data_IF_281177471764
#
_entry.id   IF_281177471764
#
_cell.length_a   1.000
_cell.length_b   1.000
_cell.length_c   1.000
_cell.angle_alpha   90.00
_cell.angle_beta   90.00
_cell.angle_gamma   90.00
#
_symmetry.space_group_name_H-M   'P 1'
#
loop_
_entity.id
_entity.type
_entity.pdbx_description
1 polymer ?
#
# COMPACT_ATOMS: atom_id res chain seq x y z
N UNK A 1 40.28 -17.40 -19.04
CA UNK A 1 39.45 -16.11 -20.36
C UNK A 1 38.38 -16.30 -20.12
N UNK A 2 37.36 -15.49 -19.88
CA UNK A 2 35.91 -15.17 -20.36
C UNK A 2 35.29 -15.54 -21.61
N UNK A 3 34.75 -16.13 -22.05
CA UNK A 3 34.14 -16.35 -23.62
C UNK A 3 32.64 -15.22 -23.71
N UNK A 4 32.90 -13.94 -23.34
CA UNK A 4 32.37 -13.03 -23.28
C UNK A 4 32.32 -12.07 -24.76
N UNK A 5 31.15 -11.28 -25.20
CA UNK A 5 30.83 -10.38 -25.99
C UNK A 5 30.46 -9.35 -25.84
N UNK A 6 30.51 -8.31 -25.96
CA UNK A 6 29.04 -7.02 -25.83
C UNK A 6 28.93 -6.48 -27.56
N UNK A 7 28.11 -5.78 -27.91
CA UNK A 7 27.90 -5.82 -29.38
C UNK A 7 27.35 -3.87 -29.19
N UNK A 8 28.33 -3.12 -29.56
CA UNK A 8 28.12 -1.80 -29.25
C UNK A 8 26.80 -0.71 -30.34
N UNK A 9 26.60 -0.51 -30.44
CA UNK A 9 25.72 0.32 -31.47
C UNK A 9 26.15 2.16 -31.46
N UNK A 10 26.79 2.54 -32.20
CA UNK A 10 26.93 4.76 -32.14
C UNK A 10 27.44 4.64 -30.90
N UNK A 11 28.31 4.27 -30.66
CA UNK A 11 29.03 4.25 -28.96
C UNK A 11 29.00 3.54 -27.59
N UNK A 12 27.26 3.20 -27.91
CA UNK A 12 26.68 2.34 -27.05
C UNK A 12 26.20 1.35 -26.85
N UNK A 13 26.79 0.48 -25.64
CA UNK A 13 26.57 -1.20 -25.62
C UNK A 13 24.84 -1.61 -25.33
N UNK A 14 24.65 -1.97 -26.28
CA UNK A 14 23.01 -2.92 -26.91
C UNK A 14 23.13 -4.17 -26.69
N UNK A 15 23.71 -5.08 -26.40
CA UNK A 15 23.47 -6.57 -26.09
C UNK A 15 25.07 -6.79 -25.02
N UNK A 16 25.02 -7.54 -24.08
CA UNK A 16 26.11 -8.00 -23.65
C UNK A 16 26.08 -9.52 -23.79
N UNK A 17 26.66 -10.43 -23.97
CA UNK A 17 26.59 -12.10 -23.78
C UNK A 17 27.98 -12.58 -23.37
N UNK A 18 27.71 -13.92 -23.69
CA UNK A 18 28.98 -14.94 -23.81
C UNK A 18 28.25 -16.27 -23.58
N UNK A 19 29.11 -17.20 -23.13
CA UNK A 19 28.99 -18.73 -23.28
C UNK A 19 28.85 -19.55 -21.68
N UNK A 20 27.62 -19.85 -21.77
CA UNK A 20 27.23 -20.32 -20.33
C UNK A 20 28.24 -21.70 -19.62
N UNK A 21 28.07 -21.59 -18.37
CA UNK A 21 28.83 -22.99 -17.83
C UNK A 21 26.97 -24.18 -18.24
N UNK A 22 28.00 -25.17 -18.92
CA UNK A 22 26.24 -26.54 -19.06
C UNK A 22 26.91 -27.93 -18.41
N UNK A 23 28.00 -27.57 -17.63
CA UNK A 23 28.27 -28.91 -16.71
C UNK A 23 28.20 -29.14 -15.19
N UNK A 24 26.84 -29.67 -14.47
CA UNK A 24 26.82 -29.64 -13.65
C UNK A 24 28.09 -29.64 -12.52
N UNK A 25 29.08 -30.27 -12.22
CA UNK A 25 30.33 -29.47 -11.72
C UNK A 25 30.89 -28.00 -11.66
N UNK A 26 30.60 -27.90 -12.84
CA UNK A 26 31.29 -26.67 -13.26
C UNK A 26 30.38 -25.37 -12.73
N UNK A 27 28.92 -25.25 -12.45
CA UNK A 27 27.97 -24.85 -11.96
C UNK A 27 28.13 -24.62 -10.46
N UNK A 28 28.66 -26.31 -9.87
CA UNK A 28 28.89 -26.00 -8.60
C UNK A 28 29.68 -25.02 -7.71
N UNK A 29 30.82 -25.32 -8.90
CA UNK A 29 32.11 -24.38 -8.67
C UNK A 29 31.75 -23.04 -8.85
N UNK A 30 31.26 -22.43 -9.64
CA UNK A 30 30.78 -21.28 -10.18
C UNK A 30 29.86 -20.79 -8.95
N UNK A 31 29.09 -21.32 -8.08
CA UNK A 31 28.65 -21.37 -6.86
C UNK A 31 29.48 -20.87 -5.88
N UNK A 32 30.51 -22.04 -5.90
CA UNK A 32 31.40 -21.52 -4.19
C UNK A 32 32.31 -20.23 -4.90
N UNK A 33 32.99 -20.44 -5.57
CA UNK A 33 33.43 -19.05 -6.54
C UNK A 33 32.79 -17.50 -5.63
N UNK A 34 31.37 -17.84 -6.01
CA UNK A 34 30.72 -16.65 -5.52
C UNK A 34 30.37 -16.79 -3.93
N UNK A 35 30.85 -17.53 -2.91
CA UNK A 35 30.04 -17.98 -1.96
C UNK A 35 28.74 -18.04 -1.46
N UNK A 36 28.05 -18.84 -2.59
CA UNK A 36 26.79 -19.17 -2.79
C UNK A 36 26.39 -20.64 -2.65
N UNK A 37 25.89 -21.03 -1.69
CA UNK A 37 25.16 -22.55 -1.28
C UNK A 37 24.76 -22.98 -2.31
N UNK A 38 25.49 -24.03 -3.12
CA UNK A 38 24.71 -24.79 -3.89
C UNK A 38 23.22 -25.48 -3.82
N UNK A 39 22.81 -25.35 -2.46
CA UNK A 39 21.74 -26.21 -1.84
C UNK A 39 20.36 -25.37 -1.87
N UNK A 40 21.08 -24.19 -2.55
CA UNK A 40 19.65 -23.10 -2.53
C UNK A 40 18.95 -23.26 -3.68
N UNK A 41 20.08 -24.15 -5.06
CA UNK A 41 19.98 -23.95 -6.19
C UNK A 41 19.37 -25.21 -6.87
N UNK A 42 19.05 -26.19 -5.81
CA UNK A 42 18.80 -27.75 -6.68
C UNK A 42 17.71 -27.79 -7.75
N UNK A 43 16.76 -26.98 -7.24
CA UNK A 43 15.95 -27.44 -8.41
C UNK A 43 16.42 -26.57 -10.16
N UNK A 44 17.34 -25.53 -10.05
CA UNK A 44 17.69 -25.18 -11.21
C UNK A 44 19.49 -26.25 -11.75
N UNK A 45 19.98 -26.38 -10.66
CA UNK A 45 21.08 -27.44 -10.83
C UNK A 45 20.63 -28.89 -11.24
N UNK A 46 19.18 -29.38 -11.31
CA UNK A 46 19.04 -30.59 -11.57
C UNK A 46 18.79 -30.69 -12.90
N UNK A 47 18.54 -29.47 -13.96
CA UNK A 47 18.57 -29.92 -15.05
C UNK A 47 20.23 -30.11 -16.23
N UNK A 48 21.48 -29.79 -15.07
CA UNK A 48 22.62 -29.82 -15.52
C UNK A 48 23.23 -31.82 -14.81
N UNK A 49 22.39 -31.89 -14.52
CA UNK A 49 22.41 -33.23 -14.25
C UNK A 49 22.26 -34.34 -14.97
N UNK A 50 21.32 -34.23 -16.03
CA UNK A 50 20.96 -35.26 -17.18
C UNK A 50 21.17 -34.67 -18.58
N UNK A 51 22.85 -33.97 -18.33
CA UNK A 51 23.32 -33.41 -19.15
C UNK A 51 22.78 -31.90 -20.41
N UNK A 52 23.15 -31.13 -20.09
CA UNK A 52 23.06 -29.72 -20.51
C UNK A 52 24.39 -29.48 -21.81
N UNK A 53 23.45 -29.10 -23.02
CA UNK A 53 24.94 -28.80 -23.80
C UNK A 53 25.33 -27.75 -24.52
N UNK A 54 26.53 -27.72 -24.74
CA UNK A 54 27.40 -26.47 -24.71
C UNK A 54 26.43 -25.41 -25.12
N UNK A 55 25.96 -24.24 -24.69
CA UNK A 55 25.14 -22.82 -25.00
C UNK A 55 25.89 -21.93 -24.73
N UNK A 56 25.35 -20.72 -25.33
CA UNK A 56 25.55 -19.60 -24.85
C UNK A 56 24.53 -18.71 -24.63
N UNK A 57 24.55 -17.18 -24.63
CA UNK A 57 23.35 -16.39 -24.41
C UNK A 57 23.60 -15.24 -24.18
N UNK A 58 22.80 -14.32 -24.40
CA UNK A 58 22.74 -12.84 -24.62
C UNK A 58 21.73 -12.14 -23.85
N UNK A 59 21.69 -10.83 -23.59
CA UNK A 59 20.79 -9.58 -22.83
C UNK A 59 20.81 -8.62 -24.14
N UNK A 60 19.46 -8.37 -24.52
CA UNK A 60 19.46 -7.22 -25.18
C UNK A 60 18.59 -6.22 -24.53
N UNK A 61 19.12 -4.99 -24.42
CA UNK A 61 18.60 -3.69 -23.75
C UNK A 61 17.67 -3.21 -24.63
N UNK A 62 16.35 -3.43 -24.66
CA UNK A 62 15.45 -3.15 -25.53
C UNK A 62 15.37 -1.12 -25.55
N UNK A 63 15.10 -0.96 -24.47
CA UNK A 63 15.43 0.67 -24.42
C UNK A 63 16.66 1.39 -24.85
N UNK A 64 17.79 0.53 -24.94
CA UNK A 64 18.93 1.50 -25.37
C UNK A 64 19.29 1.32 -26.80
N UNK A 65 18.54 0.13 -27.29
CA UNK A 65 18.42 -0.33 -29.00
C UNK A 65 17.37 0.73 -29.50
N UNK A 66 16.14 0.93 -28.87
CA UNK A 66 15.18 2.22 -29.21
C UNK A 66 15.62 3.28 -29.39
N UNK A 67 16.51 3.23 -28.04
CA UNK A 67 17.01 4.74 -28.11
C UNK A 67 18.14 5.22 -29.03
N UNK A 68 19.06 4.36 -29.59
CA UNK A 68 20.19 4.46 -30.36
C UNK A 68 19.87 4.39 -31.78
N UNK A 69 18.29 2.97 -32.01
CA UNK A 69 18.28 3.40 -33.53
C UNK A 69 17.35 4.48 -33.47
N UNK A 70 16.24 5.22 -33.10
CA UNK A 70 15.54 6.49 -32.75
C UNK A 70 16.31 7.65 -32.72
N UNK A 71 17.85 7.85 -32.54
CA UNK A 71 18.52 8.69 -32.22
C UNK A 71 18.39 9.76 -30.69
N UNK A 72 17.55 8.82 -29.98
CA UNK A 72 16.88 9.92 -28.87
C UNK A 72 18.26 10.21 -28.06
N UNK A 73 18.11 11.36 -27.45
CA UNK A 73 19.10 11.78 -26.68
C UNK A 73 19.09 11.23 -24.95
N UNK A 74 18.16 10.48 -24.48
CA UNK A 74 17.77 10.15 -23.24
C UNK A 74 17.09 8.68 -23.62
N UNK A 75 17.66 7.84 -22.68
CA UNK A 75 17.02 6.44 -22.73
C UNK A 75 15.51 6.61 -22.13
N UNK A 76 14.64 7.47 -21.09
CA UNK A 76 13.66 7.61 -20.79
C UNK A 76 12.81 8.11 -21.77
N UNK A 77 13.10 8.49 -23.29
CA UNK A 77 11.89 8.80 -23.76
C UNK A 77 12.04 7.19 -25.25
N UNK A 78 12.63 6.06 -24.72
CA UNK A 78 12.44 4.85 -25.45
C UNK A 78 11.54 4.16 -24.04
N UNK A 79 10.69 4.86 -23.21
CA UNK A 79 10.54 3.65 -21.92
C UNK A 79 9.08 4.52 -21.89
N UNK A 80 7.56 4.47 -22.07
CA UNK A 80 6.55 4.55 -21.53
C UNK A 80 6.04 5.34 -19.67
N UNK A 81 7.35 4.34 -19.18
CA UNK A 81 7.14 4.93 -17.76
C UNK A 81 8.56 4.62 -17.12
N UNK A 82 9.02 5.96 -18.10
CA UNK A 82 10.62 5.76 -16.98
C UNK A 82 10.66 5.68 -15.49
N UNK A 83 11.51 4.61 -15.39
CA UNK A 83 11.98 5.18 -13.41
C UNK A 83 13.24 4.76 -13.29
N UNK A 84 13.63 5.50 -12.37
CA UNK A 84 15.25 5.99 -11.91
C UNK A 84 15.05 6.26 -10.68
N UNK A 85 16.67 6.01 -9.81
CA UNK A 85 16.70 6.38 -8.60
C UNK A 85 16.19 7.56 -7.79
N UNK A 86 16.05 8.87 -9.21
CA UNK A 86 15.57 9.70 -8.69
C UNK A 86 14.37 10.27 -9.17
N UNK A 87 13.72 9.23 -10.01
CA UNK A 87 12.38 9.38 -10.36
C UNK A 87 11.94 7.80 -10.23
N UNK A 88 10.77 7.85 -9.40
CA UNK A 88 10.19 6.59 -9.36
C UNK A 88 8.78 7.43 -10.82
N UNK A 89 8.55 6.34 -11.67
CA UNK A 89 7.34 6.10 -12.34
C UNK A 89 5.77 5.66 -11.48
N UNK A 90 5.00 6.68 -11.19
CA UNK A 90 3.39 5.97 -10.66
C UNK A 90 3.62 7.80 -9.41
N UNK A 91 2.65 7.68 -8.84
CA UNK A 91 2.18 8.77 -8.07
C UNK A 91 3.51 8.54 -6.94
N UNK A 92 3.80 9.84 -6.64
CA UNK A 92 4.38 9.92 -5.61
C UNK A 92 3.97 9.53 -4.40
N UNK A 93 3.49 8.10 -3.81
CA UNK A 93 3.20 8.34 -2.46
C UNK A 93 4.39 8.50 -1.68
N UNK A 94 3.86 9.92 -1.14
CA UNK A 94 4.34 10.12 -0.09
C UNK A 94 4.98 9.29 1.20
N UNK A 95 5.74 8.88 1.29
CA UNK A 95 6.42 7.89 1.95
C UNK A 95 5.30 7.83 3.53
N UNK A 96 4.75 6.51 3.61
CA UNK A 96 3.27 6.44 4.84
C UNK A 96 1.67 6.55 3.87
N UNK A 97 1.75 7.03 2.26
CA UNK A 97 0.40 6.36 1.77
C UNK A 97 0.00 4.89 1.22
N UNK A 98 -0.59 4.15 1.98
CA UNK A 98 -0.80 2.79 1.51
C UNK A 98 -2.20 3.34 0.76
N UNK A 99 -2.00 2.25 -0.35
CA UNK A 99 -3.13 2.08 -1.38
C UNK A 99 -4.15 1.41 -1.32
N UNK A 100 -5.21 1.52 -1.09
CA UNK A 100 -6.14 -0.10 -1.13
C UNK A 100 -6.30 -0.42 -0.15
N UNK A 101 -7.12 -0.82 0.15
CA UNK A 101 -8.21 -1.85 1.39
C UNK A 101 -7.15 -2.75 2.37
N UNK A 102 -6.97 -4.01 1.50
CA UNK A 102 -6.04 -4.94 1.93
C UNK A 102 -5.07 -4.38 1.90
N UNK A 103 -3.94 -3.34 1.51
CA UNK A 103 -2.69 -3.05 2.49
C UNK A 103 -2.46 -2.47 3.03
N UNK A 104 -4.16 -1.36 3.59
CA UNK A 104 -4.27 -0.85 4.63
C UNK A 104 -4.36 -1.70 5.92
N UNK A 105 -5.24 -2.76 5.74
CA UNK A 105 -6.00 -3.89 6.60
C UNK A 105 -4.30 -4.43 7.41
N UNK A 106 -3.33 -4.68 6.28
CA UNK A 106 -2.18 -5.49 6.63
C UNK A 106 -1.19 -4.77 7.42
N UNK A 107 -1.36 -3.51 7.30
CA UNK A 107 -0.65 -2.66 7.95
C UNK A 107 -1.09 -2.04 9.27
N UNK A 108 -2.28 -2.11 9.40
CA UNK A 108 -3.46 -2.06 10.79
C UNK A 108 -2.97 -3.16 11.61
N UNK A 109 -3.14 -4.45 10.82
CA UNK A 109 -2.71 -5.86 12.02
C UNK A 109 -1.19 -5.80 12.12
N UNK A 110 -0.13 -5.49 11.38
CA UNK A 110 1.29 -5.41 11.37
C UNK A 110 1.27 -4.17 12.39
N UNK A 111 0.82 -3.17 12.56
CA UNK A 111 1.34 -2.12 13.65
C UNK A 111 0.69 -2.91 15.00
N UNK A 112 -0.43 -3.25 14.91
CA UNK A 112 -0.96 -3.62 16.55
C UNK A 112 -0.58 -4.88 17.10
N UNK A 113 0.35 -5.94 15.82
CA UNK A 113 0.80 -6.87 16.61
C UNK A 113 2.61 -6.29 16.94
N UNK A 114 3.25 -5.38 16.21
CA UNK A 114 4.25 -5.02 16.93
C UNK A 114 4.07 -4.26 17.81
N UNK A 115 3.07 -3.71 18.17
CA UNK A 115 2.42 -2.79 19.29
C UNK A 115 2.40 -3.51 20.77
N UNK A 116 1.89 -5.05 20.36
CA UNK A 116 1.54 -5.93 21.05
C UNK A 116 -0.01 -6.13 21.82
N UNK A 117 -1.00 -5.19 20.95
CA UNK A 117 -2.20 -4.65 21.13
C UNK A 117 -3.18 -5.94 21.18
N UNK A 118 -4.01 -6.82 21.18
CA UNK A 118 -4.81 -7.36 21.18
C UNK A 118 -6.21 -6.71 20.28
N UNK A 119 -6.09 -7.45 19.12
CA UNK A 119 -7.52 -6.94 18.41
C UNK A 119 -8.06 -8.42 18.29
N UNK A 120 -8.96 -8.28 17.81
CA UNK A 120 -10.40 -9.20 17.09
C UNK A 120 -10.53 -8.84 15.60
N UNK A 121 -9.39 -9.60 14.41
CA UNK A 121 -10.16 -9.51 13.40
C UNK A 121 -10.95 -10.56 13.18
N UNK A 122 -12.59 -10.03 12.09
CA UNK A 122 -13.20 -10.33 11.61
C UNK A 122 -13.89 -10.46 10.30
N UNK A 123 -14.05 -11.16 10.07
CA UNK A 123 -14.82 -11.48 8.11
C UNK A 123 -16.16 -11.43 8.57
N UNK A 124 -16.94 -10.72 7.51
CA UNK A 124 -18.41 -10.52 7.76
C UNK A 124 -18.67 -10.25 6.06
N UNK A 125 -20.20 -10.35 5.64
CA UNK A 125 -20.92 -9.92 4.85
C UNK A 125 -20.52 -8.44 5.07
N UNK A 126 -20.86 -7.94 3.30
CA UNK A 126 -20.44 -6.08 3.67
C UNK A 126 -21.91 -5.86 4.43
N UNK A 127 -21.67 -4.84 5.04
CA UNK A 127 -23.07 -4.32 5.61
C UNK A 127 -23.57 -2.77 5.27
N UNK A 128 -24.61 -2.57 4.72
CA UNK A 128 -25.23 -1.44 4.59
C UNK A 128 -25.23 -0.17 5.36
N UNK A 129 -25.66 -0.73 6.57
CA UNK A 129 -25.90 0.29 7.67
C UNK A 129 -24.94 0.14 8.85
N UNK A 130 -24.90 0.97 9.36
CA UNK A 130 -24.51 1.12 10.95
C UNK A 130 -24.68 0.20 11.78
N UNK A 131 -26.08 0.00 11.85
CA UNK A 131 -26.62 -0.96 12.74
C UNK A 131 -26.71 -2.45 12.04
N UNK A 132 -26.51 -2.52 10.84
CA UNK A 132 -26.16 -3.95 10.34
C UNK A 132 -24.20 -4.26 10.67
N UNK A 133 -23.35 -3.48 10.83
CA UNK A 133 -22.78 -3.51 10.85
C UNK A 133 -21.94 -3.74 12.55
N UNK A 134 -22.94 -3.22 13.25
CA UNK A 134 -23.08 -3.18 15.08
C UNK A 134 -23.23 -5.22 14.94
N UNK A 135 -24.45 -5.41 14.36
CA UNK A 135 -25.19 -6.76 14.36
C UNK A 135 -24.06 -8.00 14.20
N UNK A 136 -23.42 -7.47 13.07
CA UNK A 136 -22.85 -8.07 12.20
C UNK A 136 -21.38 -8.50 13.53
N UNK A 137 -21.10 -7.71 14.13
CA UNK A 137 -20.01 -7.42 15.27
C UNK A 137 -19.95 -8.18 16.01
N UNK A 138 -21.22 -8.06 16.69
CA UNK A 138 -21.57 -8.69 17.81
C UNK A 138 -21.57 -7.48 19.11
N UNK A 139 -21.76 -5.99 18.56
CA UNK A 139 -21.50 -5.00 19.49
C UNK A 139 -23.07 -4.15 19.31
N UNK A 140 -22.69 -3.01 20.71
CA UNK A 140 -23.20 -2.03 20.73
C UNK A 140 -23.20 -1.05 19.27
N UNK A 141 -23.85 -0.48 19.19
CA UNK A 141 -23.91 0.23 17.89
C UNK A 141 -22.96 1.59 18.50
N UNK A 142 -23.43 2.00 19.76
CA UNK A 142 -22.08 3.50 19.93
C UNK A 142 -21.18 2.71 20.10
N UNK A 143 -20.41 1.45 20.27
CA UNK A 143 -19.04 0.95 20.08
C UNK A 143 -18.31 0.88 18.49
N UNK A 144 -19.41 1.21 17.62
CA UNK A 144 -18.66 1.19 16.33
C UNK A 144 -18.39 2.47 16.10
N UNK A 145 -17.32 2.88 15.17
CA UNK A 145 -16.59 3.99 14.78
C UNK A 145 -16.86 4.21 13.15
N UNK A 146 -17.52 5.23 12.87
CA UNK A 146 -17.27 5.50 11.09
C UNK A 146 -16.03 6.24 10.73
N UNK A 147 -15.65 6.48 9.95
CA UNK A 147 -14.77 7.21 9.61
C UNK A 147 -15.47 7.63 8.02
N UNK A 148 -15.40 9.14 8.24
CA UNK A 148 -16.01 9.71 7.00
C UNK A 148 -14.90 10.98 6.38
N UNK A 149 -14.60 11.23 5.19
CA UNK A 149 -13.52 11.55 4.59
C UNK A 149 -14.15 13.09 4.26
N UNK A 150 -13.80 14.47 4.65
CA UNK A 150 -14.66 15.67 4.20
C UNK A 150 -13.64 16.38 3.17
N UNK A 151 -14.02 16.81 2.25
CA UNK A 151 -13.18 17.82 1.46
C UNK A 151 -13.33 19.49 1.73
N UNK A 152 -12.46 20.18 1.95
CA UNK A 152 -12.35 21.79 1.93
C UNK A 152 -12.57 22.18 0.83
N UNK A 153 -14.23 22.95 0.61
CA UNK A 153 -14.02 23.67 -1.06
C UNK A 153 -13.32 24.86 -1.47
N UNK A 154 -13.04 25.42 -0.43
CA UNK A 154 -11.59 26.38 -1.12
C UNK A 154 -10.49 25.49 -1.74
N UNK A 155 -9.68 24.82 0.06
CA UNK A 155 -8.39 24.35 -0.31
C UNK A 155 -8.19 23.19 -1.22
N UNK A 156 -9.71 21.99 -1.26
CA UNK A 156 -9.44 21.17 -1.96
C UNK A 156 -9.18 20.22 -1.49
N UNK A 157 -8.01 20.22 -0.07
CA UNK A 157 -7.53 19.38 0.97
C UNK A 157 -8.32 18.61 1.48
N UNK A 158 -8.62 17.20 1.84
CA UNK A 158 -9.12 16.12 2.28
C UNK A 158 -8.37 16.62 4.13
N UNK A 159 -9.65 15.95 4.39
CA UNK A 159 -9.76 15.64 6.44
C UNK A 159 -10.42 14.52 6.87
N UNK A 160 -10.45 13.91 7.72
CA UNK A 160 -10.66 12.72 8.17
C UNK A 160 -11.03 12.88 9.92
N UNK A 161 -12.80 12.74 9.39
CA UNK A 161 -13.74 12.55 10.91
C UNK A 161 -14.30 11.57 11.18
N UNK A 162 -13.64 10.93 12.85
CA UNK A 162 -14.10 9.70 13.00
C UNK A 162 -15.24 9.98 14.03
N UNK A 163 -16.58 9.23 14.25
CA UNK A 163 -17.63 9.67 15.21
C UNK A 163 -18.09 8.28 15.40
N UNK A 164 -19.05 7.90 16.82
CA UNK A 164 -19.40 7.18 16.98
C UNK A 164 -20.65 6.72 16.26
N UNK A 165 -20.88 5.54 15.69
CA UNK A 165 -21.50 4.75 14.40
C UNK A 165 -23.48 5.44 14.33
N UNK A 166 -23.77 5.42 15.52
CA UNK A 166 -24.94 6.19 15.76
C UNK A 166 -25.00 7.69 16.20
N UNK A 167 -24.02 8.34 15.92
CA UNK A 167 -24.14 9.82 15.66
C UNK A 167 -23.99 10.26 14.56
N UNK A 168 -24.12 11.55 13.74
CA UNK A 168 -24.24 12.07 12.53
C UNK A 168 -23.38 13.28 12.85
N UNK A 169 -22.32 13.48 11.78
CA UNK A 169 -21.54 14.89 11.66
C UNK A 169 -22.23 16.22 11.48
N UNK A 170 -21.44 16.70 12.09
CA UNK A 170 -22.46 18.19 11.80
C UNK A 170 -21.23 18.86 11.31
N UNK A 171 -21.85 19.39 10.03
CA UNK A 171 -20.68 20.17 8.66
C UNK A 171 -20.76 21.40 9.05
N UNK A 172 -21.27 22.31 10.05
CA UNK A 172 -20.93 23.34 10.67
C UNK A 172 -19.78 23.50 11.48
N UNK A 173 -19.60 22.50 12.72
CA UNK A 173 -18.58 22.55 13.84
C UNK A 173 -17.24 21.47 12.74
N UNK A 174 -17.61 21.17 11.76
CA UNK A 174 -16.04 20.71 11.01
C UNK A 174 -15.79 21.87 10.18
N UNK A 175 -17.15 22.89 9.77
CA UNK A 175 -16.17 23.76 9.00
C UNK A 175 -16.02 24.73 10.28
N UNK A 176 -15.82 25.09 11.10
CA UNK A 176 -15.10 25.99 11.95
C UNK A 176 -14.30 25.01 12.97
N UNK A 177 -13.77 23.45 12.63
CA UNK A 177 -12.85 23.36 13.08
C UNK A 177 -11.52 23.11 11.78
N UNK A 178 -11.75 22.76 10.59
CA UNK A 178 -11.04 23.19 9.59
C UNK A 178 -10.84 24.90 8.76
N UNK A 179 -11.30 25.70 9.14
CA UNK A 179 -11.62 26.83 8.91
C UNK A 179 -12.14 27.34 7.63
N UNK A 180 -13.13 26.36 7.11
CA UNK A 180 -13.74 26.94 5.67
C UNK A 180 -15.03 25.37 5.79
N UNK A 181 -15.77 26.32 4.75
CA UNK A 181 -16.81 24.86 4.42
C UNK A 181 -16.43 23.68 3.96
N UNK A 182 -17.04 22.80 4.18
CA UNK A 182 -16.70 21.64 3.86
C UNK A 182 -17.90 20.63 3.16
N UNK A 183 -17.30 19.83 2.33
CA UNK A 183 -18.72 18.59 1.86
C UNK A 183 -17.90 17.45 2.14
N UNK A 184 -18.73 16.64 1.85
CA UNK A 184 -18.06 15.19 1.72
C UNK A 184 -17.18 15.05 0.76
N UNK A 185 -15.92 14.15 0.80
CA UNK A 185 -15.67 13.44 -0.06
C UNK A 185 -16.47 12.35 -1.34
N UNK A 186 -16.45 12.26 -2.79
CA UNK A 186 -17.01 11.26 -3.54
C UNK A 186 -17.11 9.88 -3.18
N UNK A 187 -17.52 9.20 -3.50
CA UNK A 187 -17.21 7.59 -3.62
C UNK A 187 -15.84 7.43 -4.46
N UNK A 188 -16.16 8.06 -5.64
CA UNK A 188 -14.92 7.55 -6.95
C UNK A 188 -13.62 8.65 -6.40
N UNK A 189 -13.47 9.39 -5.70
CA UNK A 189 -12.68 10.36 -5.16
C UNK A 189 -11.65 9.80 -4.14
N UNK A 190 -12.86 8.90 -3.47
CA UNK A 190 -12.05 8.23 -2.15
C UNK A 190 -11.52 7.04 -2.91
N UNK A 191 -12.34 6.37 -3.97
CA UNK A 191 -11.64 5.34 -4.32
C UNK A 191 -10.32 5.83 -5.26
N UNK A 192 -10.23 6.88 -5.87
CA UNK A 192 -9.21 6.70 -6.85
C UNK A 192 -7.80 7.31 -6.10
N UNK A 193 -8.31 7.98 -5.24
CA UNK A 193 -6.64 8.40 -4.39
C UNK A 193 -6.45 7.68 -3.20
N UNK A 194 -7.10 6.78 -2.42
CA UNK A 194 -6.80 6.44 -1.40
C UNK A 194 -7.26 4.61 -1.95
N UNK A 195 -7.67 4.30 -3.25
CA UNK A 195 -8.45 2.57 -3.32
C UNK A 195 -9.02 1.99 -1.82
N UNK A 196 -9.72 2.78 -1.59
CA UNK A 196 -11.05 2.54 -0.64
C UNK A 196 -12.11 2.74 -1.15
N UNK A 197 -13.15 2.31 -0.71
CA UNK A 197 -14.45 1.84 -0.73
C UNK A 197 -15.19 2.40 0.43
N UNK A 198 -16.01 3.08 -0.01
CA UNK A 198 -17.18 3.62 1.33
C UNK A 198 -18.02 2.80 1.67
N UNK A 199 -17.46 2.60 3.22
CA UNK A 199 -17.78 1.94 3.78
C UNK A 199 -16.51 1.16 4.85
N UNK A 200 -15.55 1.03 3.92
CA UNK A 200 -14.22 0.43 4.30
C UNK A 200 -13.00 1.25 4.75
N UNK A 201 -13.09 2.39 5.21
CA UNK A 201 -12.44 3.79 5.26
C UNK A 201 -12.37 3.15 6.74
N UNK A 202 -10.78 3.36 7.35
CA UNK A 202 -10.62 2.68 8.64
C UNK A 202 -10.18 4.48 9.29
N UNK A 203 -10.11 4.20 10.76
CA UNK A 203 -9.82 5.70 11.44
C UNK A 203 -8.55 6.08 11.09
N UNK A 204 -7.54 5.30 10.59
CA UNK A 204 -5.89 5.56 10.51
C UNK A 204 -5.71 6.61 9.20
N UNK A 205 -6.06 7.94 9.37
CA UNK A 205 -5.66 9.04 8.70
C UNK A 205 -4.27 8.92 8.47
N UNK A 206 -3.34 8.40 9.13
CA UNK A 206 -1.77 8.78 8.74
C UNK A 206 -1.43 7.71 7.75
N UNK A 207 -1.85 6.89 7.59
CA UNK A 207 -1.80 5.72 6.17
C UNK A 207 -2.79 6.78 5.03
N UNK A 208 -3.51 7.58 5.27
CA UNK A 208 -4.21 8.34 3.84
C UNK A 208 -3.66 9.52 3.92
N UNK A 209 -2.84 9.91 5.00
CA UNK A 209 -1.66 11.21 4.41
C UNK A 209 -3.30 12.43 4.95
N UNK A 210 -3.89 11.74 5.79
CA UNK A 210 -4.96 13.06 6.02
C UNK A 210 -4.65 13.52 7.54
N UNK A 211 -5.39 14.53 7.78
CA UNK A 211 -5.75 15.26 9.45
C UNK A 211 -6.48 14.60 9.82
N UNK A 212 -6.52 13.80 11.14
CA UNK A 212 -7.33 12.67 11.00
C UNK A 212 -7.78 13.36 13.01
N UNK A 213 -9.30 13.38 13.11
CA UNK A 213 -10.25 14.33 14.09
C UNK A 213 -11.22 13.26 14.59
N UNK A 214 -11.10 12.68 15.85
CA UNK A 214 -12.28 11.71 16.43
C UNK A 214 -13.34 12.88 17.48
N UNK A 215 -14.15 12.58 17.79
CA UNK A 215 -15.01 12.80 18.48
C UNK A 215 -14.81 12.86 20.18
N UNK A 216 -15.15 13.53 20.35
CA UNK A 216 -14.69 13.42 22.43
C UNK A 216 -15.77 12.69 22.67
N UNK A 217 -16.52 11.98 22.02
CA UNK A 217 -17.45 11.05 22.39
C UNK A 217 -17.17 9.59 22.30
N UNK A 218 -15.91 9.00 21.63
CA UNK A 218 -15.34 8.11 21.96
C UNK A 218 -14.65 7.82 22.68
N UNK A 219 -14.17 8.71 23.24
CA UNK A 219 -13.34 8.58 24.68
C UNK A 219 -14.39 7.74 25.73
N UNK A 220 -15.37 8.13 25.39
CA UNK A 220 -16.43 7.41 26.68
C UNK A 220 -16.43 5.69 26.40
N UNK A 221 -16.06 5.32 25.10
CA UNK A 221 -16.76 3.90 24.94
C UNK A 221 -14.92 3.11 25.73
N UNK A 222 -15.43 1.51 25.95
CA UNK A 222 -14.18 0.66 26.31
C UNK A 222 -13.80 -0.06 25.01
N UNK A 223 -14.68 -0.02 23.95
CA UNK A 223 -14.27 -0.49 22.77
C UNK A 223 -14.63 0.50 21.56
N UNK A 224 -13.78 0.07 20.83
CA UNK A 224 -13.89 0.01 19.32
C UNK A 224 -13.35 -0.36 18.37
N UNK A 225 -15.12 -0.62 17.13
CA UNK A 225 -14.90 -1.68 16.26
C UNK A 225 -14.85 -0.95 15.14
N UNK A 226 -14.41 -1.08 13.73
CA UNK A 226 -14.47 -0.37 12.67
C UNK A 226 -13.95 -1.08 11.50
N UNK A 227 -14.03 -0.77 10.38
CA UNK A 227 -13.95 -1.67 8.67
C UNK A 227 -12.43 -1.13 8.96
N UNK A 228 -11.18 -2.16 8.50
CA UNK A 228 -10.43 -1.94 8.35
C UNK A 228 -9.61 -1.91 6.94
N UNK A 229 -10.00 -1.39 5.93
CA UNK A 229 -9.80 -0.60 4.69
C UNK A 229 -11.12 -1.68 3.94
N UNK A 230 -11.70 -2.71 4.10
CA UNK A 230 -12.25 -3.25 3.49
C UNK A 230 -13.64 -3.56 4.21
N UNK A 231 -14.92 -3.10 3.09
CA UNK A 231 -16.32 -3.17 3.82
C UNK A 231 -16.43 -4.44 4.64
N UNK A 232 -16.04 -5.49 3.90
CA UNK A 232 -16.42 -7.15 5.00
C UNK A 232 -15.35 -7.75 5.71
N UNK A 233 -14.90 -6.44 6.24
CA UNK A 233 -13.53 -6.74 7.57
C UNK A 233 -13.47 -5.92 8.40
N UNK A 234 -13.77 -6.25 9.88
CA UNK A 234 -13.46 -5.57 10.82
C UNK A 234 -12.74 -5.51 11.87
N UNK A 235 -12.14 -5.09 12.67
CA UNK A 235 -11.09 -5.08 13.50
C UNK A 235 -12.39 -4.80 15.25
N UNK A 236 -11.86 -5.31 15.62
CA UNK A 236 -12.68 -4.64 17.75
C UNK A 236 -11.37 -4.69 18.24
N UNK A 237 -10.91 -3.55 18.84
CA UNK A 237 -9.91 -3.33 19.85
C UNK A 237 -10.25 -2.68 21.14
N UNK A 238 -9.70 -2.25 22.12
CA UNK A 238 -9.57 -1.11 22.85
C UNK A 238 -9.91 -0.03 22.42
N UNK A 239 -10.83 1.10 23.16
CA UNK A 239 -10.67 2.34 22.28
C UNK A 239 -9.43 3.40 22.63
N UNK A 240 -8.93 2.55 24.09
CA UNK A 240 -7.65 3.55 24.34
C UNK A 240 -6.77 3.31 23.45
N UNK A 241 -6.44 1.68 23.11
CA UNK A 241 -5.31 1.33 22.75
C UNK A 241 -5.51 2.15 21.18
N UNK A 242 -6.23 2.04 20.36
CA UNK A 242 -6.57 2.42 19.28
C UNK A 242 -6.35 4.45 19.77
N UNK A 243 -6.50 4.88 20.84
CA UNK A 243 -6.54 6.21 20.38
C UNK A 243 -5.17 6.72 20.83
N UNK A 244 -4.13 5.61 21.07
CA UNK A 244 -2.88 5.66 21.25
C UNK A 244 -2.07 5.60 20.05
N UNK A 245 -2.61 4.19 19.39
CA UNK A 245 -1.74 4.37 17.66
C UNK A 245 -2.14 4.86 17.25
N UNK A 246 -3.11 5.66 16.85
CA UNK A 246 -3.56 7.18 15.76
C UNK A 246 -3.06 8.50 16.45
N UNK A 247 -3.05 8.70 17.54
CA UNK A 247 -3.13 9.88 18.45
C UNK A 247 -3.75 11.39 17.53
N UNK A 248 -5.22 11.17 17.96
CA UNK A 248 -5.58 12.03 16.45
C UNK A 248 -5.86 13.63 17.60
N UNK A 249 -6.43 14.59 16.73
CA UNK A 249 -7.06 15.64 17.26
C UNK A 249 -8.32 15.02 17.40
N UNK A 250 -8.70 15.83 18.93
CA UNK A 250 -10.06 15.72 19.37
C UNK A 250 -10.96 16.83 19.73
N UNK A 251 -12.38 16.82 18.89
CA UNK A 251 -13.42 18.14 18.82
C UNK A 251 -14.90 17.65 19.31
N UNK A 252 -15.58 18.44 19.59
CA UNK A 252 -17.02 17.99 19.28
C UNK A 252 -17.81 18.31 18.15
N UNK A 253 -17.88 17.34 17.24
CA UNK A 253 -18.77 17.52 15.94
C UNK A 253 -19.43 16.79 15.26
N UNK A 254 -19.97 15.80 16.16
CA UNK A 254 -21.70 15.37 16.06
C UNK A 254 -22.60 15.91 16.55
N UNK A 255 -23.87 15.12 16.28
CA UNK A 255 -25.30 15.35 16.27
C UNK A 255 -26.05 14.25 16.62
N UNK A 256 -26.53 14.11 17.47
CA UNK A 256 -27.97 13.02 17.47
C UNK A 256 -28.61 12.95 16.30
#
# INVERSE_FOLDING_TARGET
>A
MTNTFDLLCAGTEITSGGQRRHTYTSMIEGLHLKGMDPSHFTDYLSIFKYGMPPHGGFGMGLERLTMTLLRLKNIREASLFPSDTKRIAGVRLKAHTFFGGENIRNEIIRLCREKKIDVQHMVHEATPSSEDSARARNIRIEDGIKSLIVRGKNSKKNYQFNIPAHLKLDMKAVADIVGEKCEFETPEAIFERYGLIVGGVPPFGQFLNLENYFDEEIKKHQIAAFNCGLPTESIIMKASDLIALIDPKFGKFTKS
#
